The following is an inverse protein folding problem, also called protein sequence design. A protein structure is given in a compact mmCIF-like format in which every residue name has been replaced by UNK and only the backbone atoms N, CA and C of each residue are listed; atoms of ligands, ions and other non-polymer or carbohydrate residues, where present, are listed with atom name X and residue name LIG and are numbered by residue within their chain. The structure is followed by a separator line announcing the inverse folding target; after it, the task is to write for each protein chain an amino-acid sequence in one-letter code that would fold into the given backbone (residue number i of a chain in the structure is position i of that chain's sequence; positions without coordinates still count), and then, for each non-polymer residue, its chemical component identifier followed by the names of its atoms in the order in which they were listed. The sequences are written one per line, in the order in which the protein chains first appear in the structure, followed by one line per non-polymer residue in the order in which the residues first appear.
data_IF_128608475094
#
_entry.id   IF_128608475094
#
_cell.length_a   1.000
_cell.length_b   1.000
_cell.length_c   1.000
_cell.angle_alpha   90.00
_cell.angle_beta   90.00
_cell.angle_gamma   90.00
#
_symmetry.space_group_name_H-M   'P 1'
#
loop_
_entity.id
_entity.type
_entity.pdbx_description
1 polymer ?
#
# COMPACT_ATOMS: atom_id res chain seq x y z
N UNK A 1 18.59 7.09 23.52
CA UNK A 1 18.57 8.01 21.40
C UNK A 1 17.88 6.89 20.65
N UNK A 2 17.26 5.98 20.99
CA UNK A 2 16.51 5.22 19.81
C UNK A 2 14.87 5.31 19.17
N UNK A 3 14.07 5.78 20.19
CA UNK A 3 13.07 6.28 20.08
C UNK A 3 12.82 7.31 18.67
N UNK A 4 13.72 8.16 18.59
CA UNK A 4 13.47 9.64 17.82
C UNK A 4 13.93 8.54 16.15
N UNK A 5 14.48 7.92 15.71
CA UNK A 5 14.96 7.36 14.93
C UNK A 5 13.61 6.17 14.50
N UNK A 6 13.08 5.53 15.30
CA UNK A 6 11.87 4.55 15.15
C UNK A 6 10.33 5.57 14.57
N UNK A 7 10.77 6.84 15.44
CA UNK A 7 9.55 7.70 15.04
C UNK A 7 9.50 8.42 13.74
N UNK A 8 11.09 8.41 13.35
CA UNK A 8 11.16 9.13 12.06
C UNK A 8 10.92 8.54 10.92
N UNK A 9 11.00 7.05 11.07
CA UNK A 9 10.82 6.06 9.96
C UNK A 9 9.56 5.59 9.86
N UNK A 10 8.95 5.51 11.03
CA UNK A 10 6.91 5.12 10.62
C UNK A 10 6.77 6.05 10.25
N UNK A 11 7.06 7.65 10.28
CA UNK A 11 6.39 8.64 10.02
C UNK A 11 6.45 8.99 8.41
N UNK A 12 7.73 8.47 8.32
CA UNK A 12 7.98 9.10 6.21
C UNK A 12 7.06 7.87 5.38
N UNK A 13 6.71 6.21 5.90
CA UNK A 13 5.83 5.88 5.14
C UNK A 13 4.70 6.26 4.08
N UNK A 14 3.59 6.69 5.42
CA UNK A 14 2.35 6.40 4.97
C UNK A 14 2.72 8.45 4.58
N UNK A 15 3.25 9.11 4.82
CA UNK A 15 3.60 10.59 4.75
C UNK A 15 3.85 10.99 3.29
N UNK A 16 4.65 10.10 2.59
CA UNK A 16 5.18 10.02 1.03
C UNK A 16 4.32 10.00 0.45
N UNK A 17 3.23 8.51 0.23
CA UNK A 17 2.69 8.37 -0.68
C UNK A 17 1.51 9.75 -0.44
N UNK A 18 0.88 10.11 1.15
CA UNK A 18 -0.22 10.65 1.04
C UNK A 18 0.25 12.26 0.78
N UNK A 19 1.53 12.85 1.10
CA UNK A 19 1.91 13.91 0.48
C UNK A 19 2.04 13.87 -0.93
N UNK A 20 2.34 12.88 -1.69
CA UNK A 20 2.40 13.25 -3.15
C UNK A 20 0.62 12.91 -3.58
N UNK A 21 -0.13 11.53 -3.16
CA UNK A 21 -1.12 12.47 -3.88
C UNK A 21 -1.96 13.48 -2.92
N UNK A 22 -1.72 14.33 -1.83
CA UNK A 22 -2.14 15.52 -1.75
C UNK A 22 -1.49 16.67 -2.74
N UNK A 23 -0.34 16.57 -3.08
CA UNK A 23 0.26 17.39 -3.90
C UNK A 23 -0.38 17.74 -5.54
N UNK A 24 -0.36 16.31 -5.92
CA UNK A 24 -1.69 16.13 -7.29
C UNK A 24 -2.42 16.31 -6.69
N UNK A 25 -3.89 16.38 -5.90
CA UNK A 25 -4.71 16.82 -5.91
C UNK A 25 -4.95 18.28 -5.83
N UNK A 26 -3.74 19.21 -4.74
CA UNK A 26 -3.80 20.31 -5.37
C UNK A 26 -3.32 21.23 -6.64
N UNK A 27 -2.32 20.45 -7.14
CA UNK A 27 -1.76 20.91 -8.36
C UNK A 27 -2.90 20.70 -9.79
N UNK A 28 -3.72 19.82 -9.81
CA UNK A 28 -4.62 19.55 -10.31
C UNK A 28 -5.96 20.07 -9.62
N UNK A 29 -6.28 20.60 -8.75
CA UNK A 29 -7.24 21.09 -8.31
C UNK A 29 -8.77 19.61 -8.20
N UNK A 30 -8.29 18.54 -7.44
CA UNK A 30 -8.83 17.68 -7.61
C UNK A 30 -10.44 17.64 -6.57
N UNK A 31 -11.39 17.19 -7.04
CA UNK A 31 -12.46 17.06 -6.18
C UNK A 31 -12.35 15.91 -5.26
N UNK A 32 -11.35 15.05 -5.52
CA UNK A 32 -11.30 13.71 -4.95
C UNK A 32 -9.92 12.82 -5.94
N UNK A 33 -9.49 12.30 -5.09
CA UNK A 33 -8.31 11.57 -5.56
C UNK A 33 -8.19 10.50 -4.51
N UNK A 34 -8.41 9.07 -5.67
CA UNK A 34 -8.33 7.90 -4.82
C UNK A 34 -7.19 7.14 -5.02
N UNK A 35 -6.85 6.07 -4.40
CA UNK A 35 -5.67 5.39 -4.61
C UNK A 35 -6.85 3.43 -3.65
N UNK A 36 -6.95 2.22 -5.27
CA UNK A 36 -7.43 1.28 -4.65
C UNK A 36 -5.92 0.48 -5.09
N UNK A 37 -5.68 -0.86 -3.67
CA UNK A 37 -5.18 -1.64 -3.76
C UNK A 37 -5.42 -3.17 -3.88
N UNK A 38 -4.54 -3.67 -4.78
CA UNK A 38 -4.83 -5.24 -4.88
C UNK A 38 -5.27 -5.55 -3.72
N UNK A 39 -6.41 -6.70 -3.06
CA UNK A 39 -6.59 -7.59 -1.93
C UNK A 39 -5.53 -8.75 -1.95
N UNK A 40 -4.97 -9.46 -0.97
CA UNK A 40 -3.91 -10.49 -0.62
C UNK A 40 -4.80 -11.71 -2.06
N UNK A 41 -6.26 -11.41 -2.29
CA UNK A 41 -6.82 -12.62 -3.26
C UNK A 41 -6.45 -12.19 -4.53
N UNK A 42 -5.78 -10.84 -4.84
CA UNK A 42 -5.78 -9.99 -6.06
C UNK A 42 -7.36 -10.20 -6.96
N UNK A 43 -8.13 -10.79 -6.35
CA UNK A 43 -9.65 -10.72 -6.72
C UNK A 43 -10.52 -9.03 -6.43
N UNK A 44 -9.97 -8.72 -6.02
CA UNK A 44 -10.46 -7.13 -5.33
C UNK A 44 -9.65 -6.18 -4.94
N UNK A 45 -10.22 -4.90 -5.26
CA UNK A 45 -9.70 -3.52 -4.92
C UNK A 45 -9.83 -3.52 -3.69
N UNK A 46 -9.01 -2.87 -2.91
CA UNK A 46 -9.62 -2.64 -1.73
C UNK A 46 -9.21 -0.64 -1.39
N UNK A 47 -10.11 0.01 -1.43
CA UNK A 47 -9.53 1.55 -1.07
C UNK A 47 -8.60 1.83 -0.01
N UNK A 48 -7.54 2.15 -0.33
CA UNK A 48 -6.54 2.63 0.72
C UNK A 48 -6.36 3.87 0.94
N UNK A 49 -6.46 4.40 -0.26
CA UNK A 49 -6.50 6.65 0.21
C UNK A 49 -7.56 6.93 -0.64
N UNK A 50 -8.33 8.51 0.24
CA UNK A 50 -9.15 9.42 -0.38
C UNK A 50 -8.53 10.27 0.32
N UNK A 51 -8.60 11.54 -0.65
CA UNK A 51 -7.89 13.02 -0.54
C UNK A 51 -8.67 13.56 0.73
N UNK A 52 -10.59 13.46 0.54
CA UNK A 52 -11.24 13.72 1.81
C UNK A 52 -11.26 12.70 2.84
N UNK A 53 -11.03 11.95 2.75
CA UNK A 53 -11.57 11.06 4.33
C UNK A 53 -10.27 10.53 4.38
N UNK A 54 -9.54 10.51 5.98
CA UNK A 54 -8.69 9.71 6.47
C UNK A 54 -8.24 8.62 6.75
N UNK A 55 -10.01 8.07 7.34
CA UNK A 55 -10.16 6.38 7.55
C UNK A 55 -11.19 6.09 6.29
N UNK A 56 -10.90 5.63 5.52
CA UNK A 56 -11.88 5.03 4.41
C UNK A 56 -12.61 4.01 5.11
N UNK A 57 -13.71 3.47 4.92
CA UNK A 57 -14.61 2.47 5.29
C UNK A 57 -13.76 1.39 4.28
N UNK A 58 -13.98 0.03 4.73
CA UNK A 58 -13.26 -1.37 3.90
C UNK A 58 -14.22 -1.09 2.89
N UNK A 59 -14.16 -0.22 1.53
CA UNK A 59 -14.99 -0.42 0.64
C UNK A 59 -13.66 -1.24 -0.25
N UNK A 60 -14.21 -2.47 -1.23
CA UNK A 60 -13.83 -3.52 -2.15
C UNK A 60 -14.49 -3.35 -3.10
N UNK A 61 -14.21 -3.38 -4.60
CA UNK A 61 -14.69 -3.91 -5.64
C UNK A 61 -14.07 -4.84 -6.50
N UNK A 62 -14.94 -5.93 -7.24
CA UNK A 62 -14.21 -6.49 -7.54
C UNK A 62 -12.80 -6.32 -9.28
N UNK A 63 -11.59 -6.43 -9.07
CA UNK A 63 -10.89 -6.07 -10.26
C UNK A 63 -11.27 -6.82 -11.74
N UNK A 64 -12.33 -7.83 -11.50
CA UNK A 64 -13.06 -8.33 -12.85
C UNK A 64 -13.82 -7.20 -13.67
N UNK A 65 -14.19 -5.99 -13.01
CA UNK A 65 -15.06 -5.34 -13.51
C UNK A 65 -14.88 -4.32 -14.92
N UNK A 66 -15.29 -4.41 -16.36
CA UNK A 66 -14.99 -4.60 -17.55
C UNK A 66 -14.45 -2.51 -17.63
N UNK A 67 -14.90 -1.96 -16.60
CA UNK A 67 -13.88 -0.55 -16.75
C UNK A 67 -12.12 -0.51 -15.98
N UNK A 68 -12.67 -1.62 -15.06
CA UNK A 68 -11.35 -1.56 -14.32
C UNK A 68 -9.85 -2.49 -15.37
N UNK A 69 -10.40 -3.55 -16.23
CA UNK A 69 -9.58 -4.08 -17.30
C UNK A 69 -9.34 -3.49 -18.14
N UNK A 70 -10.36 -2.58 -18.65
CA UNK A 70 -10.06 -1.28 -19.64
C UNK A 70 -8.85 -0.55 -18.83
N UNK A 71 -8.79 -0.14 -17.63
CA UNK A 71 -7.55 0.92 -16.96
C UNK A 71 -6.12 0.18 -16.92
N UNK A 72 -6.20 -1.12 -16.98
CA UNK A 72 -5.52 -1.69 -16.64
C UNK A 72 -4.93 -2.40 -17.63
N UNK A 73 -5.52 -2.64 -19.06
CA UNK A 73 -4.58 -3.10 -20.54
C UNK A 73 -3.99 -2.17 -20.91
N UNK A 74 -4.03 -0.22 -20.59
CA UNK A 74 -3.34 0.39 -21.13
C UNK A 74 -2.37 1.10 -20.12
N UNK A 75 -1.34 1.90 -20.76
CA UNK A 75 -0.33 2.88 -19.67
C UNK A 75 -1.08 4.15 -19.31
N UNK A 76 -2.66 4.64 -20.25
CA UNK A 76 -2.76 5.89 -20.10
C UNK A 76 -3.68 6.23 -19.25
N UNK A 77 -4.00 7.67 -18.44
CA UNK A 77 -5.27 7.82 -18.12
C UNK A 77 -6.53 7.67 -18.97
N UNK A 78 -7.51 6.73 -18.70
CA UNK A 78 -9.06 6.60 -18.92
C UNK A 78 -9.94 7.34 -18.24
N UNK A 79 -10.62 7.99 -19.64
CA UNK A 79 -12.07 8.78 -18.64
C UNK A 79 -12.58 7.02 -18.65
N UNK A 80 -13.57 7.66 -17.53
CA UNK A 80 -14.64 6.26 -16.86
C UNK A 80 -15.86 7.38 -16.25
N UNK A 81 -16.87 6.53 -15.75
CA UNK A 81 -18.03 6.70 -15.81
C UNK A 81 -17.95 7.39 -14.11
N UNK A 82 -18.84 8.51 -13.58
CA UNK A 82 -18.69 8.89 -12.43
C UNK A 82 -19.61 7.98 -11.80
N UNK A 83 -20.32 7.19 -12.33
CA UNK A 83 -21.37 6.57 -11.89
C UNK A 83 -20.70 4.63 -11.07
N UNK A 84 -19.53 4.69 -12.00
CA UNK A 84 -18.77 2.93 -11.82
C UNK A 84 -18.38 3.36 -10.37
N UNK A 85 -18.59 1.93 -9.83
CA UNK A 85 -18.06 1.45 -8.51
C UNK A 85 -16.81 2.18 -8.34
N UNK A 86 -15.71 2.27 -8.59
CA UNK A 86 -14.37 2.91 -8.00
C UNK A 86 -14.25 4.36 -8.26
N UNK A 87 -15.26 5.07 -8.93
CA UNK A 87 -15.28 6.46 -8.83
C UNK A 87 -16.73 6.96 -7.72
N UNK A 88 -17.36 6.02 -6.90
CA UNK A 88 -17.91 6.23 -6.82
C UNK A 88 -18.10 6.47 -4.91
N UNK A 89 -17.38 6.85 -4.37
CA UNK A 89 -16.80 7.14 -3.47
C UNK A 89 -17.68 7.77 -2.06
N UNK A 90 -18.98 8.67 -2.77
CA UNK A 90 -19.98 9.37 -2.26
C UNK A 90 -21.25 8.95 -2.47
N UNK A 91 -21.98 8.85 -1.46
CA UNK A 91 -23.75 8.22 -1.37
C UNK A 91 -24.00 9.93 -2.28
N UNK A 92 -25.11 9.58 -3.08
CA UNK A 92 -25.28 10.31 -4.18
C UNK A 92 -26.22 11.40 -3.47
N UNK A 93 -26.46 12.08 -2.68
CA UNK A 93 -27.14 13.58 -1.93
C UNK A 93 -27.68 14.44 -3.08
N UNK A 94 -28.76 14.43 -3.88
CA UNK A 94 -29.33 15.45 -4.44
C UNK A 94 -28.86 15.70 -6.15
N UNK A 95 -29.19 16.65 -6.94
CA UNK A 95 -28.77 17.01 -8.03
C UNK A 95 -27.27 17.35 -8.12
N UNK A 96 -26.63 16.46 -7.99
CA UNK A 96 -25.21 16.88 -8.18
C UNK A 96 -24.81 16.46 -9.82
N UNK A 97 -24.37 17.15 -10.49
CA UNK A 97 -23.38 16.77 -12.12
C UNK A 97 -22.05 16.73 -11.20
N UNK A 98 -21.63 15.41 -11.59
CA UNK A 98 -20.19 14.78 -11.26
C UNK A 98 -19.42 15.38 -12.30
N UNK A 99 -18.35 15.97 -11.50
CA UNK A 99 -16.95 16.23 -12.32
C UNK A 99 -16.51 14.86 -13.34
N UNK A 100 -15.44 15.07 -14.46
CA UNK A 100 -15.12 14.23 -15.27
C UNK A 100 -14.02 13.24 -14.21
N UNK A 101 -14.08 12.17 -14.32
CA UNK A 101 -13.29 11.17 -14.13
C UNK A 101 -12.52 10.25 -14.66
N UNK A 102 -11.04 10.46 -14.56
CA UNK A 102 -9.94 9.42 -15.35
C UNK A 102 -9.51 8.80 -13.97
N UNK A 103 -9.14 6.91 -14.73
CA UNK A 103 -8.34 6.08 -13.73
C UNK A 103 -7.09 5.73 -14.94
N UNK A 104 -6.46 5.84 -13.62
CA UNK A 104 -4.54 5.13 -14.31
C UNK A 104 -4.60 4.01 -13.92
N UNK A 105 -4.15 2.82 -14.32
CA UNK A 105 -3.17 2.41 -13.11
C UNK A 105 -1.49 2.59 -12.88
N UNK A 106 -1.31 1.82 -11.88
CA UNK A 106 0.04 2.14 -11.10
C UNK A 106 0.58 1.00 -11.35
N UNK A 107 1.53 0.34 -11.17
CA UNK A 107 2.45 -0.51 -11.55
C UNK A 107 2.82 -0.82 -9.83
N UNK A 108 2.52 -2.38 -9.34
CA UNK A 108 3.27 -2.37 -7.98
C UNK A 108 4.29 -3.11 -8.18
N UNK A 109 5.64 -2.27 -8.35
CA UNK A 109 6.79 -3.16 -8.25
C UNK A 109 6.96 -4.17 -6.92
N UNK A 110 6.60 -5.60 -7.51
CA UNK A 110 7.56 -6.58 -6.38
C UNK A 110 9.03 -6.63 -6.53
N UNK A 111 8.89 -6.42 -5.16
CA UNK A 111 10.85 -6.82 -4.86
C UNK A 111 10.85 -7.63 -4.00
N UNK A 112 10.35 -8.52 -4.40
CA UNK A 112 10.46 -10.00 -3.49
C UNK A 112 11.57 -10.80 -3.86
N UNK A 113 13.08 -10.51 -3.00
CA UNK A 113 13.89 -11.70 -2.93
C UNK A 113 13.70 -12.46 -1.30
N UNK A 114 13.04 -11.77 -0.55
CA UNK A 114 12.81 -12.81 0.90
C UNK A 114 10.78 -14.09 1.08
N UNK A 115 11.45 -14.61 -0.22
CA UNK A 115 10.33 -16.18 0.28
C UNK A 115 9.90 -16.46 1.88
N UNK A 116 8.72 -15.61 2.62
CA UNK A 116 8.56 -16.40 3.36
C UNK A 116 7.02 -16.78 3.22
N UNK A 117 6.63 -17.65 2.60
CA UNK A 117 5.66 -18.35 2.77
C UNK A 117 4.13 -18.14 2.77
N UNK A 118 2.93 -18.59 1.54
CA UNK A 118 2.07 -18.24 1.73
C UNK A 118 1.23 -16.98 0.44
N UNK A 119 1.67 -16.95 -0.58
CA UNK A 119 1.42 -16.27 -1.63
C UNK A 119 1.41 -17.07 -3.09
N UNK A 120 -0.15 -18.23 -3.49
CA UNK A 120 0.08 -18.54 -4.24
C UNK A 120 0.84 -17.86 -5.80
N UNK A 121 1.65 -18.41 -6.56
CA UNK A 121 2.24 -18.39 -7.74
C UNK A 121 1.46 -17.32 -9.07
N UNK A 122 1.06 -16.44 -8.84
CA UNK A 122 0.46 -15.66 -10.18
C UNK A 122 1.88 -14.69 -10.87
N UNK A 123 2.43 -15.16 -11.75
CA UNK A 123 3.45 -14.34 -12.12
C UNK A 123 2.06 -13.23 -13.12
N UNK A 124 1.61 -12.52 -12.67
CA UNK A 124 0.73 -11.43 -13.48
C UNK A 124 1.04 -10.12 -12.66
N UNK A 125 1.43 -9.53 -13.34
CA UNK A 125 1.42 -7.55 -12.89
C UNK A 125 0.59 -6.96 -12.15
N UNK A 126 0.78 -6.67 -10.78
CA UNK A 126 -0.14 -6.57 -9.67
C UNK A 126 -0.42 -4.66 -10.29
N UNK A 127 -1.67 -4.44 -10.37
CA UNK A 127 -1.82 -2.93 -10.24
C UNK A 127 -2.37 -2.43 -9.22
N UNK A 128 -2.22 -1.60 -8.68
CA UNK A 128 -3.31 -0.30 -8.05
C UNK A 128 -3.71 0.58 -9.09
N UNK A 129 -5.08 0.80 -8.86
CA UNK A 129 -6.20 1.68 -9.60
C UNK A 129 -6.47 3.18 -8.65
N UNK A 130 -5.34 4.13 -9.70
CA UNK A 130 -5.56 5.26 -9.17
C UNK A 130 -6.87 6.05 -9.90
N UNK A 131 -7.54 6.94 -9.31
CA UNK A 131 -9.43 7.36 -9.65
C UNK A 131 -8.81 9.25 -9.67
N UNK A 132 -8.96 9.78 -10.55
CA UNK A 132 -8.83 10.92 -9.91
C UNK A 132 -10.31 11.55 -10.35
N UNK A 133 -10.54 12.52 -10.15
CA UNK A 133 -12.46 13.57 -10.35
C UNK A 133 -11.85 15.25 -10.05
N UNK A 134 -12.44 15.58 -11.23
CA UNK A 134 -12.50 17.09 -11.38
C UNK A 134 -13.26 17.63 -10.11
N UNK A 135 -13.55 18.97 -9.73
CA UNK A 135 -14.83 19.61 -9.52
C UNK A 135 -15.95 19.49 -9.76
N UNK A 136 -16.89 18.64 -9.16
CA UNK A 136 -18.71 18.41 -9.75
C UNK A 136 -19.10 20.16 -9.71
N UNK A 137 -20.12 20.18 -10.35
CA UNK A 137 -21.25 21.22 -10.55
C UNK A 137 -19.92 22.44 -11.96
N UNK A 138 -19.09 21.76 -12.18
CA UNK A 138 -18.04 22.75 -13.59
C UNK A 138 -18.18 22.03 -14.62
N UNK A 139 -17.70 22.79 -15.70
CA UNK A 139 -17.96 22.64 -16.94
C UNK A 139 -16.53 22.37 -17.38
N UNK A 140 -15.71 21.91 -16.00
CA UNK A 140 -14.13 21.50 -16.47
C UNK A 140 -14.28 20.17 -16.76
N UNK A 141 -13.20 20.05 -18.06
CA UNK A 141 -12.93 19.15 -18.44
C UNK A 141 -11.43 18.74 -18.16
N UNK A 142 -10.67 17.32 -18.17
CA UNK A 142 -9.48 17.11 -18.25
C UNK A 142 -8.91 17.36 -19.58
N UNK A 143 -7.72 18.41 -20.00
CA UNK A 143 -6.84 18.65 -20.65
C UNK A 143 -5.63 18.06 -21.14
N UNK A 144 -4.94 17.74 -22.08
CA UNK A 144 -4.42 16.78 -22.63
C UNK A 144 -3.17 16.73 -21.31
N UNK A 145 -2.47 17.91 -21.38
CA UNK A 145 -1.07 17.61 -20.35
C UNK A 145 -1.34 17.54 -19.05
N UNK A 146 -2.62 17.88 -18.37
CA UNK A 146 -3.28 17.03 -17.22
C UNK A 146 -3.13 15.87 -16.66
N UNK A 147 -3.88 15.31 -17.86
CA UNK A 147 -3.42 13.56 -18.06
C UNK A 147 -1.82 13.37 -18.52
N UNK A 148 -1.27 13.72 -19.28
CA UNK A 148 0.31 13.59 -19.26
C UNK A 148 0.99 13.77 -18.14
N UNK A 149 0.38 14.70 -17.13
CA UNK A 149 1.21 14.80 -15.53
C UNK A 149 0.63 13.58 -14.89
N UNK A 150 -0.54 13.47 -14.98
CA UNK A 150 -0.80 12.33 -14.21
C UNK A 150 -0.03 10.87 -14.60
N UNK A 151 -0.26 10.13 -15.80
CA UNK A 151 1.07 9.63 -16.30
C UNK A 151 2.07 9.48 -15.44
N UNK A 152 3.35 10.80 -15.80
CA UNK A 152 4.19 10.45 -14.98
C UNK A 152 4.25 10.51 -13.49
N UNK A 153 3.25 10.90 -12.79
CA UNK A 153 2.73 11.00 -11.52
C UNK A 153 2.73 9.88 -11.02
N UNK A 154 2.20 8.50 -11.74
CA UNK A 154 2.23 7.45 -11.63
C UNK A 154 2.71 6.82 -11.30
N UNK A 155 4.23 6.53 -12.27
CA UNK A 155 5.58 6.64 -12.08
C UNK A 155 5.63 6.60 -10.69
N UNK A 156 5.97 8.30 -10.30
CA UNK A 156 6.16 8.45 -8.88
C UNK A 156 5.91 7.38 -7.75
N UNK A 157 4.14 7.35 -8.22
CA UNK A 157 3.47 6.87 -6.68
C UNK A 157 3.63 5.38 -7.08
N UNK A 158 4.11 4.99 -7.79
CA UNK A 158 4.62 3.48 -7.85
C UNK A 158 5.66 2.96 -7.35
N UNK A 159 7.10 3.89 -7.43
CA UNK A 159 8.42 4.15 -6.79
C UNK A 159 7.85 4.29 -5.28
N UNK A 160 7.30 5.05 -4.98
CA UNK A 160 6.99 5.31 -3.22
C UNK A 160 5.50 4.28 -3.04
N UNK A 161 5.37 3.75 -3.90
CA UNK A 161 4.58 2.28 -3.00
C UNK A 161 5.53 1.19 -2.99
N UNK A 162 6.13 1.21 -3.69
CA UNK A 162 7.58 0.02 -3.79
C UNK A 162 8.50 0.37 -2.24
N UNK A 163 8.83 1.83 -2.13
CA UNK A 163 9.63 2.25 -0.88
C UNK A 163 8.41 1.85 0.42
N UNK A 164 7.52 1.91 0.70
CA UNK A 164 6.57 1.79 1.02
C UNK A 164 6.47 -0.04 1.76
N UNK A 165 6.44 -0.55 -0.18
CA UNK A 165 6.70 -2.44 0.81
C UNK A 165 7.53 -2.77 0.93
N UNK A 166 9.41 -2.52 0.39
CA UNK A 166 10.21 -2.88 1.18
C UNK A 166 10.21 -2.38 2.91
N UNK A 167 10.06 -0.96 3.12
CA UNK A 167 10.42 -0.88 4.45
C UNK A 167 9.21 -1.83 5.40
N UNK A 168 8.18 -2.36 4.89
CA UNK A 168 7.52 -2.85 5.94
C UNK A 168 7.41 -4.17 5.54
N UNK A 169 8.38 -4.95 4.68
CA UNK A 169 9.34 -6.19 4.87
C UNK A 169 10.17 -6.55 5.45
N UNK A 170 11.08 -5.31 5.46
CA UNK A 170 11.93 -5.04 6.55
C UNK A 170 12.07 -4.84 7.94
N UNK A 171 10.53 -4.21 8.47
CA UNK A 171 10.53 -3.73 9.38
C UNK A 171 9.93 -5.34 10.02
N UNK A 172 9.40 -6.24 9.29
CA UNK A 172 8.17 -8.02 9.75
C UNK A 172 9.97 -8.38 9.91
N UNK A 173 10.70 -8.59 8.60
CA UNK A 173 11.60 -9.09 8.92
C UNK A 173 13.05 -9.13 10.62
N UNK A 174 13.03 -7.88 10.96
CA UNK A 174 13.31 -7.00 11.92
C UNK A 174 12.61 -7.66 12.95
N UNK A 175 11.67 -7.99 13.45
CA UNK A 175 10.31 -8.11 14.51
C UNK A 175 10.83 -9.54 14.64
N UNK A 176 10.71 -10.70 13.24
CA UNK A 176 11.44 -11.82 13.88
C UNK A 176 12.29 -12.12 13.80
N UNK A 177 13.39 -11.62 13.58
CA UNK A 177 14.50 -11.93 13.74
C UNK A 177 14.97 -11.21 15.52
N UNK A 178 14.08 -10.48 16.29
CA UNK A 178 13.95 -9.93 16.76
C UNK A 178 13.46 -11.01 18.15
N UNK A 179 12.40 -11.97 17.83
CA UNK A 179 12.09 -12.86 18.31
C UNK A 179 12.52 -14.16 18.09
N UNK A 180 12.90 -14.44 17.23
CA UNK A 180 14.24 -15.91 17.15
C UNK A 180 15.67 -15.54 18.17
N UNK A 181 15.80 -14.14 18.46
CA UNK A 181 17.38 -14.18 19.16
C UNK A 181 16.83 -14.31 20.59
N UNK A 182 15.52 -13.55 20.59
CA UNK A 182 14.89 -14.05 22.04
C UNK A 182 14.58 -15.67 22.80
N UNK A 183 14.45 -16.58 21.51
CA UNK A 183 14.35 -18.01 21.72
C UNK A 183 15.98 -18.93 22.05
N UNK A 184 16.79 -18.14 20.39
CA UNK A 184 18.06 -18.39 21.47
C UNK A 184 18.44 -17.98 22.58
N UNK A 185 18.46 -17.20 22.76
CA UNK A 185 18.86 -16.25 24.18
C UNK A 185 18.61 -17.54 25.52
N UNK A 186 17.17 -17.94 25.12
CA UNK A 186 16.13 -18.85 25.86
C UNK A 186 16.91 -20.19 26.51
N UNK A 187 17.28 -20.66 25.40
CA UNK A 187 17.69 -22.12 24.90
C UNK A 187 19.13 -22.56 25.51
N UNK A 188 20.15 -21.29 24.81
CA UNK A 188 21.46 -21.32 25.38
C UNK A 188 21.51 -21.18 27.17
N UNK A 189 20.64 -20.19 27.72
CA UNK A 189 20.52 -20.16 29.13
C UNK A 189 20.36 -21.53 29.75
N UNK A 190 18.89 -22.44 29.08
CA UNK A 190 18.91 -23.02 29.63
C UNK A 190 19.80 -24.72 29.58
N UNK A 191 20.67 -24.64 28.19
CA UNK A 191 21.58 -25.24 28.30
C UNK A 191 23.08 -24.90 29.43
N UNK A 192 22.88 -23.87 29.24
CA UNK A 192 24.21 -23.22 30.36
C UNK A 192 23.63 -23.84 31.98
N UNK A 193 22.23 -23.93 32.32
CA UNK A 193 22.36 -23.94 33.59
C UNK A 193 22.36 -25.83 33.68
N UNK A 194 21.92 -26.23 32.71
CA UNK A 194 22.08 -27.78 32.72
C UNK A 194 23.52 -28.46 32.45
N UNK A 195 24.59 -28.10 31.96
CA UNK A 195 25.77 -28.14 32.37
C UNK A 195 26.59 -27.79 33.47
N UNK A 196 26.12 -26.59 34.24
CA UNK A 196 26.09 -26.21 35.32
C UNK A 196 25.96 -27.36 36.51
N UNK A 197 24.44 -27.66 36.70
CA UNK A 197 24.04 -28.44 37.21
C UNK A 197 25.11 -30.28 37.44
N UNK A 198 24.87 -30.60 35.94
CA UNK A 198 26.05 -31.48 35.91
C UNK A 198 27.16 -31.66 36.37
N UNK A 199 27.65 -30.34 36.46
CA UNK A 199 29.19 -29.99 37.14
C UNK A 199 29.51 -30.17 38.77
N UNK A 200 28.24 -29.43 39.05
CA UNK A 200 28.37 -29.69 40.38
C UNK A 200 27.63 -31.14 40.99
N UNK A 201 27.04 -31.60 40.58
CA UNK A 201 26.86 -33.02 40.87
C UNK A 201 28.24 -34.12 40.76
N UNK A 202 28.99 -33.87 39.68
CA UNK A 202 30.08 -34.37 39.25
C UNK A 202 30.80 -34.07 40.17
N UNK A 203 31.82 -32.89 40.65
CA UNK A 203 32.23 -32.58 41.90
C UNK A 203 31.84 -32.85 43.13
N UNK A 204 30.46 -32.75 43.92
CA UNK A 204 29.90 -33.36 44.89
C UNK A 204 30.43 -35.10 44.98
N UNK A 205 30.15 -36.02 43.51
CA UNK A 205 30.80 -37.39 43.51
C UNK A 205 32.30 -37.88 43.46
N UNK A 206 32.71 -36.55 43.16
CA UNK A 206 34.33 -36.50 43.44
C UNK A 206 35.33 -36.58 44.88
N UNK A 207 34.40 -36.21 45.59
CA UNK A 207 34.60 -35.90 47.09
C UNK A 207 34.07 -37.23 48.00
#
# INVERSE_FOLDING_TARGET
RMLTHEIRSTIDRHTILRTTLVELGRTLALEECALWMPTRTGLELQLSYTLRHQSPVEFTVPTHLPVINKVFSTNHAVKISPNCPVARLRPLAGKYMPGEVVAVRVPLLRLSNFQINDCPELPTKCYALMVLMLPSNSARQWRAHELELVEVVTDQVAVALSHAAILEESMKARDLLMEQNVDLDRARREARTAIRARNDFLAVMNH
#
